data_IF_134049834571
#
_entry.id   IF_134049834571
#
_cell.length_a   1.000
_cell.length_b   1.000
_cell.length_c   1.000
_cell.angle_alpha   90.00
_cell.angle_beta   90.00
_cell.angle_gamma   90.00
#
_symmetry.space_group_name_H-M   'P 1'
#
loop_
_entity.id
_entity.type
_entity.pdbx_description
1 polymer ?
#
# COMPACT_ATOMS: atom_id res chain seq x y z
N UNK A 1 11.51 -1.92 -47.51
CA UNK A 1 10.35 -1.86 -47.75
C UNK A 1 9.63 -1.99 -46.40
N UNK A 2 9.30 -1.06 -45.59
CA UNK A 2 8.50 -1.10 -44.26
C UNK A 2 7.55 -0.98 -44.54
N UNK A 3 6.72 -2.17 -43.36
CA UNK A 3 4.95 -1.54 -43.47
C UNK A 3 4.89 -0.43 -42.40
N UNK A 4 3.26 -0.04 -43.28
CA UNK A 4 2.88 1.66 -42.75
C UNK A 4 2.19 0.97 -41.54
N UNK A 5 2.05 2.34 -40.72
CA UNK A 5 1.25 2.77 -39.96
C UNK A 5 0.05 2.85 -39.99
N UNK A 6 -1.32 2.53 -39.80
CA UNK A 6 -2.51 2.48 -40.59
C UNK A 6 -3.81 2.54 -38.72
N UNK A 7 -3.34 3.59 -38.14
CA UNK A 7 -4.59 3.61 -36.79
C UNK A 7 -6.04 3.52 -38.10
N UNK A 8 -6.89 3.08 -37.36
CA UNK A 8 -7.91 3.42 -37.40
C UNK A 8 -8.97 3.27 -35.99
N UNK A 9 -9.20 3.72 -35.05
CA UNK A 9 -10.32 3.91 -34.05
C UNK A 9 -11.68 3.07 -34.22
N UNK A 10 -11.80 1.97 -34.11
CA UNK A 10 -13.58 1.70 -34.18
C UNK A 10 -13.75 1.52 -32.49
N UNK A 11 -14.26 2.84 -31.65
CA UNK A 11 -14.97 2.10 -30.34
C UNK A 11 -16.81 1.54 -31.21
N UNK A 12 -16.62 0.67 -30.13
CA UNK A 12 -18.07 0.40 -29.67
C UNK A 12 -18.29 -0.52 -28.83
N UNK A 13 -19.22 0.22 -28.31
CA UNK A 13 -19.64 -0.38 -26.96
C UNK A 13 -20.75 -1.71 -26.81
N UNK A 14 -20.38 -2.91 -26.05
CA UNK A 14 -20.90 -4.12 -25.49
C UNK A 14 -20.59 -3.97 -23.54
N UNK A 15 -21.50 -3.69 -23.05
CA UNK A 15 -21.82 -4.08 -21.92
C UNK A 15 -21.73 -5.81 -22.11
N UNK A 16 -21.21 -6.49 -21.25
CA UNK A 16 -21.43 -7.50 -20.38
C UNK A 16 -21.10 -8.13 -19.11
N UNK A 17 -22.40 -8.15 -18.47
CA UNK A 17 -22.20 -8.29 -17.03
C UNK A 17 -21.88 -9.90 -16.92
N UNK A 18 -21.21 -10.59 -16.56
CA UNK A 18 -21.11 -11.93 -16.21
C UNK A 18 -20.74 -11.86 -15.01
N UNK A 19 -21.83 -12.60 -13.82
CA UNK A 19 -21.40 -12.92 -12.96
C UNK A 19 -21.27 -14.51 -12.95
N UNK A 20 -20.07 -14.83 -12.59
CA UNK A 20 -19.95 -16.06 -12.29
C UNK A 20 -18.98 -16.26 -10.86
N UNK A 21 -19.73 -17.12 -9.83
CA UNK A 21 -19.15 -17.27 -8.86
C UNK A 21 -18.51 -18.38 -9.22
N UNK A 22 -17.03 -18.90 -8.67
CA UNK A 22 -16.65 -20.20 -8.17
C UNK A 22 -15.34 -20.13 -7.39
N UNK A 23 -15.22 -19.49 -5.68
CA UNK A 23 -14.92 -20.60 -4.66
C UNK A 23 -13.31 -21.27 -4.88
N UNK A 24 -12.32 -20.66 -4.26
CA UNK A 24 -11.80 -22.04 -3.67
C UNK A 24 -11.35 -21.46 -2.41
N UNK A 25 -10.93 -22.39 -1.63
CA UNK A 25 -10.96 -21.71 0.11
C UNK A 25 -8.81 -21.69 0.50
N UNK A 26 -8.91 -21.02 2.23
CA UNK A 26 -7.77 -21.26 2.62
C UNK A 26 -6.88 -19.42 2.26
N UNK A 27 -6.97 -19.00 3.42
CA UNK A 27 -6.74 -19.53 4.92
C UNK A 27 -6.88 -18.66 6.22
N UNK A 28 -7.48 -19.22 7.41
CA UNK A 28 -7.80 -18.30 8.32
C UNK A 28 -6.78 -17.13 8.73
N UNK A 29 -7.95 -15.73 9.02
CA UNK A 29 -7.99 -14.71 9.22
C UNK A 29 -7.43 -14.37 11.20
N UNK A 30 -6.26 -14.84 11.20
CA UNK A 30 -6.27 -14.99 12.60
C UNK A 30 -5.73 -13.08 13.13
N UNK A 31 -6.40 -12.24 12.62
CA UNK A 31 -6.25 -11.03 13.39
C UNK A 31 -7.84 -10.34 13.71
N UNK A 32 -8.71 -11.25 14.33
CA UNK A 32 -10.66 -10.18 14.92
C UNK A 32 -10.03 -10.03 16.23
N UNK A 33 -10.27 -8.71 16.61
CA UNK A 33 -10.73 -7.92 17.60
C UNK A 33 -9.93 -6.70 17.74
N UNK A 34 -10.09 -5.63 16.82
CA UNK A 34 -10.18 -4.62 17.99
C UNK A 34 -11.30 -3.71 17.00
N UNK A 35 -12.58 -3.79 17.15
CA UNK A 35 -13.64 -3.07 17.34
C UNK A 35 -13.63 -2.26 18.36
N UNK A 36 -14.14 -0.76 18.60
CA UNK A 36 -14.52 -0.01 18.50
C UNK A 36 -14.07 1.61 19.13
N UNK A 37 -14.86 2.32 18.86
CA UNK A 37 -14.87 4.03 18.66
C UNK A 37 -14.42 4.81 17.31
N UNK A 38 -15.48 5.03 16.63
CA UNK A 38 -15.53 6.44 16.56
C UNK A 38 -17.18 6.83 15.70
N UNK A 39 -17.57 7.13 16.77
CA UNK A 39 -19.43 7.58 16.49
C UNK A 39 -19.15 8.87 15.84
N UNK A 40 -20.26 8.78 14.76
CA UNK A 40 -20.70 10.29 14.25
C UNK A 40 -20.03 11.29 14.10
N UNK A 41 -19.75 11.89 12.51
CA UNK A 41 -20.28 12.95 12.08
C UNK A 41 -20.85 12.97 10.52
N UNK A 42 -22.03 13.17 10.88
CA UNK A 42 -22.64 13.46 9.37
C UNK A 42 -22.27 15.47 9.53
N UNK A 43 -21.84 15.56 7.67
CA UNK A 43 -21.77 16.66 7.54
C UNK A 43 -22.10 16.38 6.10
N UNK A 44 -23.27 17.01 5.34
CA UNK A 44 -24.31 17.42 4.33
C UNK A 44 -22.95 18.51 3.62
N UNK A 45 -22.80 17.99 2.37
CA UNK A 45 -21.71 18.66 1.69
C UNK A 45 -22.59 18.09 0.02
N UNK A 46 -22.58 19.54 -0.83
CA UNK A 46 -23.70 20.51 -2.10
C UNK A 46 -22.56 19.08 -3.17
N UNK A 47 -23.43 19.08 -4.20
CA UNK A 47 -22.60 17.99 -4.99
C UNK A 47 -21.51 19.12 -5.78
N UNK A 48 -20.12 18.37 -5.52
CA UNK A 48 -19.39 19.20 -6.29
C UNK A 48 -18.73 18.74 -7.94
N UNK A 49 -18.93 18.95 -9.05
CA UNK A 49 -18.61 18.74 -10.10
C UNK A 49 -17.08 18.06 -10.25
N UNK A 50 -17.51 16.97 -10.27
CA UNK A 50 -16.33 15.75 -10.88
C UNK A 50 -14.81 16.37 -11.80
N UNK A 51 -13.83 17.08 -11.58
CA UNK A 51 -13.21 17.26 -12.43
C UNK A 51 -12.31 15.39 -12.21
N UNK A 52 -11.19 14.78 -13.40
CA UNK A 52 -11.11 13.74 -13.34
C UNK A 52 -9.82 13.91 -12.22
N UNK A 53 -8.94 14.67 -11.94
CA UNK A 53 -8.28 14.62 -11.14
C UNK A 53 -8.35 14.13 -9.68
N UNK A 54 -9.08 13.40 -9.15
CA UNK A 54 -9.26 12.78 -7.90
C UNK A 54 -8.65 11.89 -7.47
N UNK A 55 -7.68 12.68 -7.15
CA UNK A 55 -6.26 11.57 -6.17
C UNK A 55 -6.80 10.97 -4.80
N UNK A 56 -6.99 9.56 -4.97
CA UNK A 56 -7.75 8.91 -3.70
C UNK A 56 -7.03 8.81 -2.33
N UNK A 57 -6.86 10.63 -2.00
CA UNK A 57 -5.76 10.80 -1.33
C UNK A 57 -6.04 10.52 0.52
N UNK A 58 -7.08 10.42 0.66
CA UNK A 58 -7.94 10.05 2.67
C UNK A 58 -7.57 8.32 2.16
N UNK A 59 -7.76 7.33 1.27
CA UNK A 59 -7.23 5.78 1.28
C UNK A 59 -5.82 5.66 1.48
N UNK A 60 -5.12 6.13 0.71
CA UNK A 60 -3.64 6.58 0.35
C UNK A 60 -2.65 6.85 1.66
N UNK A 61 -3.25 7.95 2.35
CA UNK A 61 -2.75 8.53 3.24
C UNK A 61 -3.03 7.77 4.60
N UNK A 62 -3.89 6.90 4.65
CA UNK A 62 -4.02 6.11 6.01
C UNK A 62 -3.28 4.47 5.48
N UNK A 63 -3.60 4.44 4.12
CA UNK A 63 -2.47 3.23 4.18
C UNK A 63 -1.05 3.35 4.61
N UNK A 64 -0.61 4.95 3.79
CA UNK A 64 1.06 5.60 4.36
C UNK A 64 1.25 5.05 5.63
N UNK A 65 0.44 6.30 6.48
CA UNK A 65 0.23 6.04 8.03
C UNK A 65 0.50 4.41 8.51
N UNK A 66 -0.35 3.73 8.42
CA UNK A 66 0.09 2.33 8.70
C UNK A 66 1.17 1.81 8.06
N UNK A 67 1.48 1.79 7.11
CA UNK A 67 2.64 1.54 6.55
C UNK A 67 3.98 2.19 7.70
N UNK A 68 3.87 3.38 8.21
CA UNK A 68 4.73 3.70 8.66
C UNK A 68 5.29 3.88 10.05
N UNK A 69 3.86 2.99 10.55
CA UNK A 69 3.21 2.99 11.93
C UNK A 69 4.86 1.35 12.25
N UNK A 70 4.25 0.52 10.92
CA UNK A 70 4.84 -0.73 11.01
C UNK A 70 6.35 -0.50 10.83
N UNK A 71 6.81 0.26 9.86
CA UNK A 71 8.32 0.52 10.10
C UNK A 71 8.99 0.94 11.50
N UNK A 72 7.74 1.97 12.06
CA UNK A 72 8.58 2.15 12.88
C UNK A 72 8.81 1.38 14.25
N UNK A 73 7.71 0.01 14.15
CA UNK A 73 7.88 -1.12 15.25
C UNK A 73 8.78 -2.01 14.82
N UNK A 74 9.21 -2.02 13.43
CA UNK A 74 10.22 -2.94 13.28
C UNK A 74 11.40 -2.52 13.17
N UNK A 75 11.96 -1.30 13.47
CA UNK A 75 12.92 -0.66 13.67
C UNK A 75 13.10 -1.03 15.52
N UNK A 76 12.23 -0.61 16.28
CA UNK A 76 12.28 -0.60 17.45
C UNK A 76 12.53 -2.38 17.99
N UNK A 77 11.93 -3.39 16.94
CA UNK A 77 12.04 -4.79 17.08
C UNK A 77 13.90 -5.01 16.78
N UNK A 78 14.23 -4.34 15.86
CA UNK A 78 15.85 -4.44 15.51
C UNK A 78 16.32 -3.61 16.34
N UNK A 79 15.99 -2.94 17.06
CA UNK A 79 17.20 -2.01 18.02
C UNK A 79 17.25 -3.06 19.12
N UNK A 80 16.07 -3.66 19.87
CA UNK A 80 15.79 -4.41 20.92
C UNK A 80 16.12 -6.09 20.57
N UNK A 81 16.96 -6.27 19.41
CA UNK A 81 17.36 -7.99 19.29
C UNK A 81 18.57 -7.73 19.62
N UNK A 82 18.95 -8.60 21.03
CA UNK A 82 20.29 -8.72 21.16
C UNK A 82 21.07 -9.73 21.04
N UNK A 83 20.62 -10.84 20.38
CA UNK A 83 21.05 -12.22 20.00
C UNK A 83 21.30 -12.00 18.42
N UNK A 84 21.97 -12.90 18.03
CA UNK A 84 22.47 -13.56 16.30
C UNK A 84 21.74 -14.42 16.26
N UNK A 85 20.35 -14.25 16.42
CA UNK A 85 19.47 -15.03 15.86
C UNK A 85 18.63 -15.06 14.58
N UNK A 86 19.56 -15.55 13.97
CA UNK A 86 19.78 -15.00 12.30
C UNK A 86 18.74 -15.14 11.56
N UNK A 87 17.22 -16.12 12.31
CA UNK A 87 15.85 -16.07 12.02
C UNK A 87 15.14 -15.11 12.11
N UNK A 88 15.43 -14.10 13.30
CA UNK A 88 14.90 -13.10 13.48
C UNK A 88 14.64 -11.62 12.65
N UNK A 89 16.29 -11.63 12.37
CA UNK A 89 17.15 -11.12 11.09
C UNK A 89 16.16 -10.87 9.73
N UNK A 90 15.83 -12.68 9.54
CA UNK A 90 15.58 -12.35 8.00
C UNK A 90 14.08 -12.38 8.27
N UNK A 91 13.50 -12.60 9.70
CA UNK A 91 12.03 -11.89 9.30
C UNK A 91 11.83 -10.46 9.04
N UNK A 92 12.61 -9.94 9.76
CA UNK A 92 12.46 -8.36 9.83
C UNK A 92 12.97 -7.85 8.44
N UNK A 93 13.98 -8.58 7.76
CA UNK A 93 14.11 -8.22 6.23
C UNK A 93 13.12 -8.10 4.85
N UNK A 94 12.65 -9.90 5.49
CA UNK A 94 11.65 -9.94 4.60
C UNK A 94 10.11 -8.80 4.74
N UNK A 95 9.60 -8.26 6.48
CA UNK A 95 8.72 -7.95 6.50
C UNK A 95 9.06 -6.09 6.31
N UNK A 96 10.45 -5.82 6.10
CA UNK A 96 10.44 -4.81 5.72
C UNK A 96 10.26 -4.43 4.18
N UNK A 97 10.61 -5.69 3.38
CA UNK A 97 11.07 -5.51 1.87
C UNK A 97 8.99 -5.37 1.76
N UNK A 98 8.25 -6.55 2.49
CA UNK A 98 7.06 -6.43 1.92
C UNK A 98 6.30 -4.93 2.05
N UNK A 99 6.89 -4.18 2.80
CA UNK A 99 6.30 -2.92 3.44
C UNK A 99 6.91 -2.01 2.20
N UNK A 100 7.85 -2.31 1.65
CA UNK A 100 8.77 -1.49 0.31
C UNK A 100 7.42 -1.61 -0.81
N UNK A 101 7.38 -3.07 -1.09
CA UNK A 101 6.14 -2.61 -1.72
C UNK A 101 5.09 -2.59 -1.76
N UNK A 102 4.55 -2.58 -0.29
CA UNK A 102 2.83 -1.89 -0.27
C UNK A 102 3.30 -0.58 -0.39
N UNK A 103 4.29 0.67 -0.30
CA UNK A 103 4.76 1.71 -0.55
C UNK A 103 4.61 1.78 -2.13
N UNK A 104 5.17 0.58 -2.96
CA UNK A 104 5.10 1.26 -4.64
C UNK A 104 3.67 0.49 -5.06
N UNK A 105 2.22 0.13 -4.01
CA UNK A 105 1.19 0.05 -4.47
C UNK A 105 0.39 1.87 -4.25
N UNK A 106 0.94 2.36 -3.54
CA UNK A 106 0.60 3.68 -3.61
C UNK A 106 0.44 5.06 -4.46
N UNK A 107 0.27 4.75 -5.48
CA UNK A 107 0.14 4.90 -6.76
C UNK A 107 -0.47 6.52 -7.01
N UNK A 108 -0.75 7.37 -8.07
CA UNK A 108 -1.72 8.54 -8.02
C UNK A 108 -1.89 8.75 -6.96
N UNK A 109 -1.32 9.27 -5.84
CA UNK A 109 -1.72 9.92 -4.58
C UNK A 109 -1.24 11.20 -4.33
N UNK A 110 -1.47 12.04 -3.75
CA UNK A 110 -0.93 13.63 -3.63
C UNK A 110 0.74 13.87 -3.64
N UNK A 111 1.05 15.05 -4.32
CA UNK A 111 1.73 15.22 -3.86
C UNK A 111 2.69 15.30 -2.42
N UNK A 112 2.02 15.80 -1.65
CA UNK A 112 2.42 15.35 0.21
C UNK A 112 2.74 13.77 0.14
N UNK A 113 1.46 12.56 0.02
CA UNK A 113 1.82 11.47 -0.10
C UNK A 113 2.80 10.77 -0.43
N UNK A 114 3.15 11.12 -1.54
CA UNK A 114 4.69 10.67 -2.22
C UNK A 114 5.64 11.34 -1.45
N UNK A 115 5.70 12.40 -1.16
CA UNK A 115 7.03 12.76 -0.46
C UNK A 115 6.98 12.06 0.91
N UNK A 116 5.89 11.88 1.76
CA UNK A 116 5.86 10.87 2.82
C UNK A 116 6.13 9.52 2.24
N UNK A 117 5.68 9.08 1.45
CA UNK A 117 6.42 7.51 0.93
C UNK A 117 7.63 7.62 0.85
N UNK A 118 8.16 8.54 0.33
CA UNK A 118 9.68 8.66 -0.03
C UNK A 118 10.77 8.72 1.45
N UNK A 119 10.06 9.33 2.51
CA UNK A 119 10.66 9.21 3.36
C UNK A 119 10.59 7.75 4.24
N UNK A 120 9.22 7.11 3.92
CA UNK A 120 9.01 6.16 4.40
C UNK A 120 10.19 4.88 3.83
N UNK A 121 10.09 5.08 2.50
CA UNK A 121 11.07 3.93 1.80
C UNK A 121 12.43 4.21 2.14
N UNK A 122 12.89 5.53 2.26
CA UNK A 122 14.21 5.84 2.86
C UNK A 122 14.43 5.12 4.18
N UNK A 123 13.54 5.10 5.29
CA UNK A 123 13.56 4.77 6.83
C UNK A 123 13.62 3.00 6.41
N UNK A 124 12.80 2.80 5.59
CA UNK A 124 12.88 1.16 5.50
C UNK A 124 14.02 0.86 4.79
N UNK A 125 14.92 1.44 4.11
CA UNK A 125 16.38 1.00 3.59
C UNK A 125 17.20 1.29 4.33
N UNK A 126 17.11 2.34 5.45
CA UNK A 126 18.02 2.38 6.64
C UNK A 126 18.00 1.31 7.89
N UNK A 127 16.70 0.72 7.53
CA UNK A 127 16.63 -0.88 9.12
C UNK A 127 17.23 -1.84 8.05
N UNK A 128 17.53 -1.84 6.21
CA UNK A 128 17.56 -3.12 5.74
C UNK A 128 19.05 -2.95 5.51
N UNK A 129 19.87 -1.84 5.96
CA UNK A 129 21.28 -1.33 5.99
C UNK A 129 21.84 -1.64 7.36
N UNK A 130 21.30 -1.38 8.62
CA UNK A 130 21.76 -2.00 9.90
C UNK A 130 21.65 -3.79 9.82
N UNK A 131 20.39 -4.18 9.21
CA UNK A 131 20.46 -5.81 9.44
C UNK A 131 21.44 -6.27 8.40
N UNK A 132 21.82 -5.81 7.44
CA UNK A 132 23.08 -5.79 6.37
C UNK A 132 24.70 -6.16 7.76
N UNK A 133 24.97 -4.92 8.28
CA UNK A 133 25.70 -4.61 8.87
C UNK A 133 25.65 -5.27 10.36
N UNK A 134 24.98 -6.56 10.89
CA UNK A 134 24.60 -7.03 12.04
C UNK A 134 25.72 -8.06 11.63
#
# INVERSE_FOLDING_TARGET
TFPDITQTNQLNDKQLIENTNDTSPAQNNVFSSFDDLSSSHKQKSKPIESSPDHFNDVSGRKELEQINENVILLNELLDDCQTSDDDVYDQIENEALVLMLQCDELIDVSPAVKSARRQTIHNIQEILNKIDCK
#
